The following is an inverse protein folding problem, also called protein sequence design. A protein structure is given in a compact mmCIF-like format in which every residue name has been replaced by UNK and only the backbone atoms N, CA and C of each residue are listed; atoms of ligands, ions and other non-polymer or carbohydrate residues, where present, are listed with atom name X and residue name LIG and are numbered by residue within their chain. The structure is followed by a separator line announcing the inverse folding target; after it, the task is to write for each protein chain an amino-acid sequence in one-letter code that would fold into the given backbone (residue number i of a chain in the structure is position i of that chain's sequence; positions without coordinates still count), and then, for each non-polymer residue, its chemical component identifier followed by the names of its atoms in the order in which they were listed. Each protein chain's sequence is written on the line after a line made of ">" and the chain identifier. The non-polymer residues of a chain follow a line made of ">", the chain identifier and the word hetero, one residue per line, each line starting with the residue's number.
data_IF_864256897185
#
_entry.id   IF_864256897185
#
_cell.length_a   1.000
_cell.length_b   1.000
_cell.length_c   1.000
_cell.angle_alpha   90.00
_cell.angle_beta   90.00
_cell.angle_gamma   90.00
#
_symmetry.space_group_name_H-M   'P 1'
#
loop_
_entity.id
_entity.type
_entity.pdbx_description
1 polymer ?
#
# COMPACT_ATOMS: atom_id res chain seq x y z
N UNK A 1 -2.95 -2.53 0.63
CA UNK A 1 -1.65 -3.04 1.23
C UNK A 1 -0.58 -1.45 1.01
N UNK A 2 -0.02 -0.85 1.77
CA UNK A 2 0.55 0.32 1.86
C UNK A 2 1.88 -0.41 2.52
N UNK A 3 3.01 -1.05 2.01
CA UNK A 3 4.20 -1.20 2.24
C UNK A 3 4.99 -0.01 1.99
N UNK A 4 5.17 0.43 3.00
CA UNK A 4 5.64 1.89 3.00
C UNK A 4 7.65 2.37 3.16
N UNK A 5 8.01 3.19 2.00
CA UNK A 5 9.13 3.38 1.88
C UNK A 5 10.09 3.75 4.06
N UNK A 6 10.62 3.06 4.55
CA UNK A 6 10.90 3.45 5.96
C UNK A 6 12.63 3.73 6.29
N UNK A 7 13.10 3.81 7.54
CA UNK A 7 14.63 3.85 7.86
C UNK A 7 15.26 2.69 7.67
N UNK A 8 14.63 1.71 7.73
CA UNK A 8 15.21 0.33 7.27
C UNK A 8 15.81 -0.17 8.65
N UNK A 9 15.51 0.26 9.41
CA UNK A 9 16.11 -0.32 11.01
C UNK A 9 16.25 -2.16 11.49
N UNK A 10 14.79 -2.46 10.48
CA UNK A 10 14.93 -3.83 10.89
C UNK A 10 15.58 -4.98 9.74
N UNK A 11 16.23 -4.57 8.87
CA UNK A 11 17.46 -4.40 8.35
C UNK A 11 18.47 -4.77 8.10
N UNK A 12 18.89 -4.15 9.52
CA UNK A 12 20.08 -3.84 9.90
C UNK A 12 20.71 -4.85 10.19
N UNK A 13 20.80 -6.05 10.69
CA UNK A 13 21.04 -7.43 10.65
C UNK A 13 21.71 -8.15 9.04
N UNK A 14 20.68 -7.72 7.83
CA UNK A 14 21.42 -8.57 6.63
C UNK A 14 21.75 -7.75 5.99
N UNK A 15 21.38 -6.14 5.48
CA UNK A 15 22.28 -5.30 4.83
C UNK A 15 22.89 -4.29 5.76
N UNK A 16 24.09 -4.31 5.65
CA UNK A 16 25.07 -3.61 5.87
C UNK A 16 25.10 -2.16 5.86
N UNK A 17 24.64 -1.66 4.49
CA UNK A 17 24.16 -0.63 3.49
C UNK A 17 23.21 0.20 4.48
N UNK A 18 21.59 -0.23 5.08
CA UNK A 18 21.02 0.08 5.55
C UNK A 18 21.65 0.84 7.04
N UNK A 19 22.78 0.47 7.66
CA UNK A 19 22.84 1.28 9.04
C UNK A 19 23.78 2.41 8.56
N UNK A 20 24.48 2.31 7.16
CA UNK A 20 25.03 3.78 6.77
C UNK A 20 24.27 5.04 6.61
N UNK A 21 23.20 4.39 5.79
CA UNK A 21 22.09 5.46 5.41
C UNK A 21 21.29 5.57 6.54
N UNK A 22 21.28 5.00 7.38
CA UNK A 22 20.40 5.42 8.76
C UNK A 22 20.75 6.70 9.43
N UNK A 23 19.74 7.66 9.84
CA UNK A 23 20.18 8.68 10.76
C UNK A 23 18.44 9.05 11.09
N UNK A 24 18.30 9.99 12.42
CA UNK A 24 17.46 11.03 12.59
C UNK A 24 16.48 11.72 11.51
N UNK A 25 17.69 12.35 11.21
CA UNK A 25 16.76 13.04 9.57
C UNK A 25 16.52 12.15 8.77
N UNK A 26 16.77 10.76 8.19
CA UNK A 26 16.30 9.76 7.38
C UNK A 26 14.92 9.59 7.80
N UNK A 27 14.99 9.10 9.34
CA UNK A 27 13.44 8.97 9.42
C UNK A 27 12.71 9.87 9.52
N UNK A 28 12.61 11.47 10.28
CA UNK A 28 11.83 12.66 9.47
C UNK A 28 11.32 12.14 8.80
N UNK A 29 12.38 12.62 7.47
CA UNK A 29 11.60 12.44 6.22
C UNK A 29 11.31 11.11 5.77
N UNK A 30 11.20 9.88 5.94
CA UNK A 30 10.54 8.79 6.29
C UNK A 30 9.13 8.60 6.75
N UNK A 31 8.94 9.18 7.59
CA UNK A 31 8.10 9.33 8.63
C UNK A 31 6.99 10.46 8.28
N UNK A 32 7.40 11.68 6.86
CA UNK A 32 6.60 12.52 6.58
C UNK A 32 5.94 12.07 5.05
N UNK A 33 7.03 10.95 4.41
CA UNK A 33 6.35 10.62 3.14
C UNK A 33 4.99 9.16 3.62
N UNK A 34 5.48 8.74 4.63
CA UNK A 34 4.51 7.64 5.06
C UNK A 34 3.00 8.64 5.20
N UNK A 35 3.30 9.92 5.90
CA UNK A 35 2.23 10.72 6.05
C UNK A 35 1.72 11.21 4.65
N UNK A 36 1.90 11.76 3.88
CA UNK A 36 1.64 11.58 2.27
C UNK A 36 0.97 10.01 1.90
N UNK A 37 1.57 9.42 1.56
CA UNK A 37 1.27 7.88 1.06
C UNK A 37 -0.32 7.73 1.95
N UNK A 38 -0.01 7.79 2.80
CA UNK A 38 -1.20 6.57 3.82
C UNK A 38 -2.53 8.23 3.47
N UNK A 39 -2.35 9.35 3.44
CA UNK A 39 -3.72 10.25 3.09
C UNK A 39 -4.27 9.96 1.77
N UNK A 40 -2.94 9.57 0.39
CA UNK A 40 -3.23 9.21 -0.47
C UNK A 40 -4.04 8.04 -0.79
N UNK A 41 -3.60 6.60 -0.18
CA UNK A 41 -4.19 5.18 -0.15
C UNK A 41 -5.68 5.34 1.00
N UNK A 42 -5.64 6.07 1.62
CA UNK A 42 -6.83 6.54 2.60
C UNK A 42 -8.56 7.24 1.54
N UNK A 43 -7.66 7.84 1.08
CA UNK A 43 -8.29 8.47 0.20
C UNK A 43 -9.02 7.81 -0.98
N UNK A 44 -8.29 6.68 -1.56
CA UNK A 44 -8.52 5.74 -2.47
C UNK A 44 -9.04 4.85 -1.75
N UNK A 45 -9.31 4.73 -0.74
CA UNK A 45 -10.17 3.38 0.10
C UNK A 45 -11.66 3.69 0.17
N UNK A 46 -12.36 2.69 -0.21
CA UNK A 46 -14.07 2.70 -0.55
C UNK A 46 -14.58 2.54 1.12
N UNK A 47 -15.56 3.60 1.20
CA UNK A 47 -16.13 3.07 2.97
C UNK A 47 -16.22 1.64 3.28
N UNK A 48 -16.04 1.52 4.37
CA UNK A 48 -15.78 0.04 5.21
C UNK A 48 -14.58 -0.67 4.83
N UNK A 49 -14.02 -0.41 3.71
CA UNK A 49 -12.86 -0.90 3.28
C UNK A 49 -11.66 -1.16 4.38
N UNK A 50 -10.59 -1.85 4.38
CA UNK A 50 -9.26 -2.18 5.38
C UNK A 50 -8.01 -1.88 4.71
N UNK A 51 -7.78 -1.00 5.27
CA UNK A 51 -5.99 -0.45 4.52
C UNK A 51 -4.98 -1.27 6.05
N UNK A 52 -4.18 -1.82 5.17
CA UNK A 52 -3.22 -2.78 5.94
C UNK A 52 -1.89 -1.82 5.91
N UNK A 53 -0.80 -0.96 6.75
CA UNK A 53 -0.46 -0.39 6.68
C UNK A 53 1.15 -1.05 7.36
N UNK A 54 2.27 -1.20 6.43
CA UNK A 54 3.83 -1.85 7.23
C UNK A 54 4.83 -1.06 6.35
N UNK A 55 5.87 -1.43 7.81
CA UNK A 55 7.19 -0.55 7.57
C UNK A 55 8.30 -2.06 7.89
N UNK A 56 9.25 -2.04 7.76
CA UNK A 56 10.64 -3.02 7.88
C UNK A 56 11.55 -2.01 8.98
N UNK A 57 11.06 -1.23 9.71
CA UNK A 57 11.70 -0.03 10.94
C UNK A 57 11.22 -0.90 12.41
N UNK A 58 11.67 -0.34 13.27
CA UNK A 58 11.27 -0.37 14.82
C UNK A 58 11.28 1.09 15.51
N UNK A 59 11.04 2.23 14.73
CA UNK A 59 11.17 3.42 15.54
C UNK A 59 9.83 3.50 15.53
N UNK A 60 9.06 4.33 16.64
CA UNK A 60 8.03 5.18 16.83
C UNK A 60 7.65 5.79 15.69
N UNK A 61 8.56 7.39 15.48
CA UNK A 61 8.16 8.22 14.52
C UNK A 61 7.55 7.50 13.56
N UNK A 62 8.02 6.44 13.14
CA UNK A 62 7.57 5.46 11.33
C UNK A 62 6.34 4.65 11.95
N UNK A 63 6.14 3.53 12.92
CA UNK A 63 5.56 2.98 13.29
C UNK A 63 3.93 3.74 13.93
N UNK A 64 4.35 3.61 15.19
CA UNK A 64 3.14 4.09 16.39
C UNK A 64 2.64 5.77 15.95
N UNK A 65 3.58 6.42 15.41
CA UNK A 65 3.42 7.61 15.19
C UNK A 65 3.04 8.12 14.07
N UNK A 66 3.14 6.97 12.89
CA UNK A 66 2.30 7.24 11.58
C UNK A 66 0.94 7.12 11.98
N UNK A 67 0.48 6.45 12.73
CA UNK A 67 -0.85 6.04 12.76
C UNK A 67 -1.27 7.30 13.55
N UNK A 68 -1.14 7.46 14.62
CA UNK A 68 -1.48 8.61 15.39
C UNK A 68 -1.41 10.00 14.59
N UNK A 69 -0.76 10.47 13.32
CA UNK A 69 -0.87 11.15 13.00
C UNK A 69 -1.90 11.12 12.27
N UNK A 70 -2.53 9.52 11.29
CA UNK A 70 -3.36 9.30 10.47
C UNK A 70 -4.46 9.80 11.49
N UNK A 71 -4.47 8.97 12.51
CA UNK A 71 -5.73 9.54 13.26
C UNK A 71 -6.00 10.81 13.84
N UNK A 72 -5.36 11.70 13.65
CA UNK A 72 -5.26 12.67 13.90
C UNK A 72 -6.52 13.76 12.21
N UNK A 73 -5.55 13.56 11.47
CA UNK A 73 -6.61 14.14 10.34
C UNK A 73 -7.50 13.05 9.74
N UNK A 74 -7.78 11.63 9.70
CA UNK A 74 -9.18 10.64 9.34
C UNK A 74 -10.17 11.02 10.57
N UNK A 75 -9.91 11.14 11.80
CA UNK A 75 -10.81 11.19 12.79
C UNK A 75 -11.74 10.36 12.70
N UNK A 76 -12.72 11.12 12.52
CA UNK A 76 -14.28 9.94 12.78
C UNK A 76 -14.37 8.72 11.05
N UNK A 77 -13.44 8.94 10.23
CA UNK A 77 -13.45 7.92 9.30
C UNK A 77 -13.15 6.68 9.43
N UNK A 78 -12.22 6.67 10.97
CA UNK A 78 -11.47 5.18 11.47
C UNK A 78 -12.31 4.44 12.22
N UNK A 79 -12.65 3.52 11.78
CA UNK A 79 -13.98 2.58 12.40
C UNK A 79 -12.45 2.06 13.40
N UNK A 80 -13.35 1.23 14.28
CA UNK A 80 -12.40 -0.06 14.77
C UNK A 80 -12.04 -1.23 14.12
N UNK A 81 -10.62 -1.27 14.33
CA UNK A 81 -10.07 -2.40 13.97
C UNK A 81 -10.78 -3.66 14.85
N UNK A 82 -11.60 -4.47 13.62
CA UNK A 82 -11.67 -6.34 14.45
C UNK A 82 -10.14 -6.80 15.47
N UNK A 83 -10.75 -7.11 16.00
CA UNK A 83 -9.78 -8.50 16.51
C UNK A 83 -9.53 -9.70 15.49
N UNK A 84 -7.80 -9.33 15.60
CA UNK A 84 -7.14 -10.71 14.64
C UNK A 84 -6.57 -11.78 15.52
N UNK A 85 -6.97 -13.20 15.43
CA UNK A 85 -6.56 -14.07 15.75
C UNK A 85 -4.98 -14.15 15.55
N UNK A 86 -4.27 -14.02 16.26
CA UNK A 86 -2.65 -14.44 16.72
C UNK A 86 -2.11 -15.66 17.76
N UNK A 87 -1.54 -16.52 17.47
CA UNK A 87 -1.15 -17.49 18.18
C UNK A 87 0.00 -17.08 18.69
N UNK A 88 0.20 -17.37 20.10
CA UNK A 88 1.34 -16.82 21.00
C UNK A 88 2.52 -17.81 20.23
N UNK A 89 2.59 -18.44 19.93
CA UNK A 89 3.33 -19.32 19.42
C UNK A 89 4.90 -18.53 18.28
N UNK A 90 3.23 -17.94 17.01
CA UNK A 90 4.00 -17.18 16.34
C UNK A 90 5.14 -15.89 16.77
N UNK A 91 5.33 -15.37 18.14
CA UNK A 91 6.11 -14.79 19.03
C UNK A 91 5.21 -13.65 18.06
N UNK A 92 4.93 -12.64 17.61
CA UNK A 92 4.39 -11.53 17.14
C UNK A 92 3.70 -10.57 18.38
N UNK A 93 4.07 -10.06 18.58
CA UNK A 93 3.76 -8.59 19.56
C UNK A 93 2.55 -8.18 19.05
N UNK A 94 1.36 -8.18 19.31
CA UNK A 94 0.04 -7.44 19.42
C UNK A 94 0.41 -6.24 19.99
N UNK A 95 -0.50 -5.12 19.58
CA UNK A 95 -0.67 -4.08 20.31
C UNK A 95 -2.09 -3.26 19.48
N UNK A 96 -1.92 -2.28 20.07
CA UNK A 96 -3.12 -1.04 19.39
C UNK A 96 -2.62 -0.10 19.73
N UNK A 97 -3.23 1.24 18.71
CA UNK A 97 -3.13 2.22 18.86
C UNK A 97 -4.51 3.33 18.22
N UNK A 98 -5.34 3.75 19.81
CA UNK A 98 -6.12 4.09 19.12
C UNK A 98 -7.27 2.95 19.02
N UNK A 99 -7.75 3.11 17.66
CA UNK A 99 -8.49 2.30 16.77
C UNK A 99 -7.53 1.23 16.41
N UNK A 100 -6.66 1.56 15.76
CA UNK A 100 -5.66 0.22 14.63
C UNK A 100 -5.12 -0.76 15.84
N UNK A 101 -5.60 -1.79 15.21
CA UNK A 101 -4.42 -3.20 15.64
C UNK A 101 -3.27 -2.89 15.05
N UNK A 102 -1.88 -3.20 16.03
CA UNK A 102 -0.88 -3.23 15.58
C UNK A 102 -0.06 -5.11 15.85
N UNK A 103 0.81 -5.04 14.81
CA UNK A 103 1.75 -6.17 15.18
C UNK A 103 3.33 -5.95 15.07
N UNK A 104 4.05 -6.13 15.80
CA UNK A 104 5.70 -6.11 15.67
C UNK A 104 6.39 -7.31 15.50
N UNK A 105 7.20 -7.62 14.53
CA UNK A 105 7.60 -9.19 14.49
C UNK A 105 9.13 -8.92 14.60
N UNK A 106 9.79 -9.36 15.73
CA UNK A 106 11.48 -8.82 16.35
C UNK A 106 11.74 -10.24 15.86
N UNK A 107 12.90 -10.12 15.28
CA UNK A 107 13.82 -11.19 14.76
C UNK A 107 14.12 -11.63 15.74
N UNK A 108 14.51 -11.79 17.06
CA UNK A 108 14.67 -12.73 18.41
C UNK A 108 13.25 -13.49 19.05
N UNK A 109 12.06 -13.58 17.85
CA UNK A 109 11.10 -13.78 18.62
C UNK A 109 10.08 -14.55 17.48
N UNK A 110 10.28 -14.25 16.28
CA UNK A 110 10.21 -14.42 14.88
C UNK A 110 10.81 -14.57 13.91
N UNK A 111 10.55 -15.91 12.89
CA UNK A 111 11.88 -16.76 12.31
C UNK A 111 11.75 -15.38 10.81
N UNK A 112 12.33 -14.56 10.72
CA UNK A 112 12.48 -13.33 10.05
C UNK A 112 13.19 -11.98 10.58
N UNK A 113 13.17 -10.92 9.79
CA UNK A 113 13.87 -9.52 9.93
C UNK A 113 12.81 -8.39 10.72
N UNK A 114 13.21 -7.72 10.68
CA UNK A 114 11.91 -6.63 11.65
C UNK A 114 11.09 -5.93 10.99
N UNK A 115 10.20 -5.86 11.25
CA UNK A 115 8.55 -5.97 10.82
C UNK A 115 7.64 -5.28 11.62
N UNK A 116 6.90 -4.27 11.31
CA UNK A 116 5.91 -3.93 11.63
C UNK A 116 4.86 -3.72 10.54
N UNK A 117 3.43 -3.75 11.13
CA UNK A 117 2.10 -4.03 10.17
C UNK A 117 1.28 -3.37 11.50
N UNK A 118 0.49 -2.80 10.80
CA UNK A 118 -0.92 -1.95 11.39
C UNK A 118 -2.49 -2.22 10.60
N UNK A 119 -3.57 -2.42 10.96
CA UNK A 119 -4.66 -2.28 10.39
C UNK A 119 -5.77 -1.26 10.79
N UNK A 120 -6.08 -0.75 9.49
CA UNK A 120 -6.48 0.69 9.69
C UNK A 120 -7.99 0.28 9.06
N UNK A 121 -8.99 0.47 9.32
CA UNK A 121 -10.83 0.75 8.77
C UNK A 121 -11.27 1.70 8.73
N UNK A 122 -11.86 1.88 7.22
CA UNK A 122 -12.71 3.05 6.97
C UNK A 122 -14.15 2.84 7.64
N UNK A 123 -14.97 3.98 8.07
CA UNK A 123 -16.21 3.68 8.77
C UNK A 123 -16.54 3.87 7.34
N UNK A 124 -17.75 2.58 7.25
CA UNK A 124 -18.92 2.89 6.27
C UNK A 124 -19.85 4.00 6.33
N UNK A 125 -19.87 5.08 7.35
CA UNK A 125 -20.26 6.33 6.87
C UNK A 125 -19.65 7.54 6.63
N UNK A 126 -18.03 7.00 6.49
CA UNK A 126 -17.25 7.91 5.44
C UNK A 126 -17.64 8.33 4.19
N UNK A 127 -18.64 9.05 4.33
CA UNK A 127 -19.29 9.43 2.86
C UNK A 127 -19.21 10.49 1.92
N UNK A 128 -17.91 10.86 1.48
CA UNK A 128 -17.73 11.92 0.60
C UNK A 128 -17.61 10.93 -0.67
N UNK A 129 -18.14 11.52 -1.67
CA UNK A 129 -18.63 11.21 -2.98
C UNK A 129 -17.61 11.22 -3.35
N UNK A 130 -16.39 10.48 -3.86
CA UNK A 130 -15.37 10.93 -4.40
C UNK A 130 -15.62 10.88 -5.84
N UNK A 131 -15.81 12.52 -5.76
CA UNK A 131 -15.76 13.18 -7.45
C UNK A 131 -14.83 12.66 -8.59
N UNK A 132 -15.83 11.71 -9.56
CA UNK A 132 -14.72 11.28 -10.63
C UNK A 132 -13.83 11.69 -11.46
N UNK A 133 -12.43 11.81 -11.20
CA UNK A 133 -11.57 12.54 -11.85
C UNK A 133 -12.36 12.81 -13.60
N UNK A 134 -11.70 14.22 -13.90
CA UNK A 134 -12.53 14.66 -15.42
C UNK A 134 -11.57 13.72 -16.09
N UNK A 135 -12.15 13.15 -16.96
CA UNK A 135 -12.00 11.80 -17.71
C UNK A 135 -10.58 13.07 -19.03
N UNK A 136 -9.95 12.41 -18.65
CA UNK A 136 -7.76 12.76 -19.91
C UNK A 136 -8.25 11.78 -20.62
N UNK A 137 -7.68 12.35 -21.83
CA UNK A 137 -7.21 11.16 -22.50
C UNK A 137 -6.55 9.94 -22.35
N UNK A 138 -6.69 8.85 -22.70
CA UNK A 138 -6.53 7.69 -22.20
C UNK A 138 -4.96 7.99 -23.15
N UNK A 139 -3.98 7.23 -22.21
CA UNK A 139 -2.79 7.55 -22.59
C UNK A 139 -2.28 5.57 -23.28
N UNK A 140 -3.10 4.83 -23.24
CA UNK A 140 -3.25 4.19 -23.85
C UNK A 140 -3.37 3.38 -24.93
N UNK A 141 -2.05 3.05 -25.97
CA UNK A 141 -2.49 3.23 -27.36
C UNK A 141 -2.55 1.59 -27.64
N UNK A 142 -3.98 1.59 -27.95
CA UNK A 142 -4.25 0.08 -28.99
C UNK A 142 -3.23 -1.02 -29.72
N UNK A 143 -2.74 -1.99 -29.33
CA UNK A 143 -1.83 -2.68 -30.10
C UNK A 143 -2.18 -3.57 -31.40
N UNK A 144 -1.76 -3.58 -32.25
CA UNK A 144 -1.75 -4.15 -33.46
C UNK A 144 -2.49 -5.38 -33.47
N UNK A 145 -2.90 -6.36 -33.68
CA UNK A 145 -3.28 -7.55 -34.32
C UNK A 145 -2.37 -8.81 -34.04
N UNK A 146 -0.99 -8.41 -34.46
CA UNK A 146 0.33 -9.07 -34.65
C UNK A 146 0.81 -9.78 -32.88
N UNK A 147 1.13 -8.06 -32.85
CA UNK A 147 1.69 -7.83 -31.13
C UNK A 147 0.77 -8.67 -30.31
N UNK A 148 -0.51 -8.02 -30.28
CA UNK A 148 -1.46 -9.17 -28.98
C UNK A 148 -1.54 -9.93 -29.34
N UNK A 149 -1.34 -11.16 -30.61
CA UNK A 149 -0.98 -12.44 -30.35
C UNK A 149 0.09 -13.00 -29.92
N UNK A 150 1.23 -12.06 -30.28
CA UNK A 150 2.80 -12.61 -29.57
C UNK A 150 2.75 -12.25 -28.04
N UNK A 151 1.85 -11.40 -27.36
CA UNK A 151 1.83 -11.09 -26.37
C UNK A 151 1.21 -12.38 -25.61
N UNK A 152 -0.03 -12.84 -26.28
CA UNK A 152 -1.08 -13.42 -25.90
C UNK A 152 -0.14 -15.05 -25.22
N UNK A 153 1.21 -15.32 -25.60
CA UNK A 153 2.02 -16.47 -25.73
C UNK A 153 2.39 -16.68 -24.57
N UNK A 154 2.80 -15.49 -23.68
CA UNK A 154 3.19 -15.45 -22.11
C UNK A 154 2.35 -14.81 -21.14
N UNK A 155 1.16 -15.46 -21.55
CA UNK A 155 0.08 -15.47 -20.46
C UNK A 155 -1.10 -16.52 -20.65
N UNK A 156 -0.97 -16.97 -19.65
CA UNK A 156 -1.73 -18.81 -19.26
C UNK A 156 -2.74 -18.81 -19.48
N UNK A 157 -3.66 -17.93 -19.33
CA UNK A 157 -5.70 -17.50 -20.16
C UNK A 157 -5.41 -16.21 -20.69
N UNK A 158 -5.12 -15.91 -22.27
CA UNK A 158 -5.31 -14.92 -22.65
C UNK A 158 -6.43 -14.73 -23.40
N UNK A 159 -7.26 -15.70 -23.24
CA UNK A 159 -8.72 -15.34 -23.30
C UNK A 159 -9.76 -14.29 -22.50
N UNK A 160 -10.31 -13.16 -23.07
CA UNK A 160 -10.52 -11.96 -22.11
C UNK A 160 -9.97 -10.60 -21.48
N UNK A 161 -8.30 -10.75 -22.23
CA UNK A 161 -7.82 -9.67 -21.88
C UNK A 161 -7.39 -8.97 -22.85
N UNK A 162 -6.93 -7.76 -22.34
CA UNK A 162 -6.98 -6.48 -23.47
C UNK A 162 -5.32 -6.56 -23.16
N UNK A 163 -5.02 -6.16 -24.32
CA UNK A 163 -3.59 -5.15 -24.60
C UNK A 163 -3.18 -3.80 -24.73
N UNK A 164 -2.36 -3.20 -24.52
CA UNK A 164 -2.19 -1.85 -24.99
C UNK A 164 -0.92 -1.62 -24.61
N UNK A 165 -0.03 -0.57 -25.24
CA UNK A 165 1.11 0.00 -25.19
C UNK A 165 1.21 1.37 -24.52
N UNK A 166 2.10 1.48 -23.74
CA UNK A 166 2.43 3.30 -23.54
C UNK A 166 4.06 3.51 -23.46
N UNK A 167 4.60 4.13 -24.67
CA UNK A 167 6.18 4.35 -24.83
C UNK A 167 6.07 2.77 -25.23
N UNK A 168 6.98 2.26 -24.69
CA UNK A 168 8.11 1.08 -24.89
C UNK A 168 7.45 -0.21 -24.05
N UNK A 169 6.35 0.44 -23.41
CA UNK A 169 5.92 -1.16 -22.35
C UNK A 169 4.25 -1.13 -22.86
N UNK A 170 4.33 -2.61 -22.79
CA UNK A 170 3.15 -3.41 -23.22
C UNK A 170 2.34 -3.80 -21.77
N UNK A 171 1.09 -3.88 -21.93
CA UNK A 171 0.29 -3.81 -20.64
C UNK A 171 -0.76 -4.61 -20.77
N UNK A 172 -1.39 -5.86 -20.12
CA UNK A 172 -2.77 -6.54 -20.14
C UNK A 172 -3.16 -6.27 -19.14
N UNK A 173 -4.34 -6.68 -19.05
CA UNK A 173 -5.41 -6.91 -17.98
C UNK A 173 -6.46 -7.39 -18.44
N UNK A 174 -7.88 -7.83 -17.37
CA UNK A 174 -9.14 -8.45 -17.92
C UNK A 174 -9.86 -7.72 -18.37
N UNK A 175 -10.57 -7.99 -19.73
CA UNK A 175 -11.99 -6.88 -19.92
C UNK A 175 -12.49 -6.92 -18.70
N UNK A 176 -12.80 -7.50 -18.18
CA UNK A 176 -13.68 -6.96 -16.67
C UNK A 176 -13.58 -5.88 -15.73
N UNK A 177 -12.15 -5.52 -15.91
CA UNK A 177 -11.52 -4.73 -15.18
C UNK A 177 -11.43 -3.17 -16.43
N UNK A 178 -11.46 -3.46 -17.30
CA UNK A 178 -11.08 -2.21 -18.36
C UNK A 178 -11.72 -1.25 -18.50
N UNK A 179 -12.84 -0.50 -16.97
CA UNK A 179 -13.28 0.73 -16.32
C UNK A 179 -12.27 1.25 -15.41
N UNK A 180 -11.94 0.45 -14.63
CA UNK A 180 -11.09 0.35 -13.82
C UNK A 180 -9.99 1.28 -14.40
N UNK A 181 -8.82 0.39 -15.04
CA UNK A 181 -7.82 0.65 -15.89
C UNK A 181 -8.30 2.19 -16.70
N UNK A 182 -9.58 2.11 -17.04
CA UNK A 182 -9.34 3.47 -17.72
C UNK A 182 -9.39 4.12 -16.81
N UNK A 183 -10.37 4.27 -15.77
CA UNK A 183 -10.36 5.47 -14.66
C UNK A 183 -8.67 5.79 -14.01
N UNK A 184 -7.97 4.78 -13.82
CA UNK A 184 -6.92 5.04 -13.08
C UNK A 184 -5.79 5.61 -14.10
N UNK A 185 -5.88 5.21 -15.32
CA UNK A 185 -5.06 5.69 -16.27
C UNK A 185 -5.61 7.22 -16.80
N UNK A 186 -6.40 7.21 -16.67
CA UNK A 186 -6.76 8.87 -16.47
C UNK A 186 -6.32 10.00 -15.80
N UNK A 187 -6.15 9.15 -14.14
CA UNK A 187 -5.72 9.81 -12.85
C UNK A 187 -4.73 9.59 -12.52
N UNK A 188 -3.62 8.66 -13.32
CA UNK A 188 -2.62 9.03 -13.23
C UNK A 188 -1.82 9.60 -14.11
N UNK A 189 -0.69 10.76 -13.47
CA UNK A 189 0.51 10.98 -14.77
C UNK A 189 1.45 9.99 -15.08
N UNK A 190 1.54 9.79 -15.72
CA UNK A 190 2.89 9.16 -17.12
C UNK A 190 3.44 9.88 -16.98
#
# INVERSE_FOLDING_TARGET
>A
LVDAPCSGEGMFRKDPDARGEWSEGNVKQCAARQDEILREAWRALKPGGTLVYSTCTFNRDEDEGALERMAAWAGDEIAESEETAVEDAWGIVCGRVGAFRTFRFYPHRTCGEGFFAAVARKSFDAGGRVRAPKARRTVFAAVDRKTAGELARWVRNPGGMRFAAVADTCYAWYAAQADAVRTLSEALPV
#
